data_IF_388331011791
#
_entry.id   IF_388331011791
#
_cell.length_a   1.000
_cell.length_b   1.000
_cell.length_c   1.000
_cell.angle_alpha   90.00
_cell.angle_beta   90.00
_cell.angle_gamma   90.00
#
_symmetry.space_group_name_H-M   'P 1'
#
loop_
_entity.id
_entity.type
_entity.pdbx_description
1 polymer ?
#
# COMPACT_ATOMS: atom_id res chain seq x y z
N UNK A 1 5.73 -0.51 12.99
CA UNK A 1 5.28 -0.19 11.61
C UNK A 1 5.15 -1.93 11.24
N UNK A 2 3.77 -2.32 11.10
CA UNK A 2 3.06 -3.50 10.66
C UNK A 2 2.62 -3.61 9.56
N UNK A 3 2.95 -5.03 8.82
CA UNK A 3 1.94 -5.01 7.77
C UNK A 3 0.72 -5.62 7.85
N UNK A 4 -0.05 -4.45 7.03
CA UNK A 4 -1.10 -4.23 7.11
C UNK A 4 -1.92 -3.25 8.08
N UNK A 5 -1.11 -2.62 8.20
CA UNK A 5 -1.22 -1.00 8.24
C UNK A 5 -1.44 0.14 7.14
N UNK A 6 -2.32 0.79 7.87
CA UNK A 6 -2.63 1.90 6.54
C UNK A 6 -2.01 2.35 7.14
N UNK A 7 -1.09 3.52 6.44
CA UNK A 7 -0.36 5.42 6.81
C UNK A 7 -1.08 6.15 5.34
N UNK A 8 -0.83 7.34 6.48
CA UNK A 8 -1.02 8.70 5.13
C UNK A 8 0.35 9.14 5.05
N UNK A 9 0.68 9.46 4.30
CA UNK A 9 1.98 9.58 4.01
C UNK A 9 2.49 10.40 2.77
N UNK A 10 2.98 11.30 2.69
CA UNK A 10 3.75 11.97 1.42
C UNK A 10 4.51 11.30 0.41
N UNK A 11 4.07 11.16 -0.97
CA UNK A 11 4.49 9.71 -1.85
C UNK A 11 5.79 10.79 -2.70
N UNK A 12 5.60 12.37 -2.48
CA UNK A 12 6.63 13.28 -3.69
C UNK A 12 7.82 12.99 -2.96
N UNK A 13 8.99 13.27 -3.61
CA UNK A 13 8.58 13.12 -5.44
C UNK A 13 8.34 12.34 -5.59
N UNK A 14 7.66 12.02 -7.11
CA UNK A 14 7.60 11.11 -7.73
C UNK A 14 7.32 11.14 -9.36
N UNK A 15 7.44 10.11 -9.99
CA UNK A 15 8.36 10.63 -11.59
C UNK A 15 7.22 9.50 -12.45
N UNK A 16 6.77 9.78 -13.57
CA UNK A 16 5.77 9.08 -14.78
C UNK A 16 4.54 9.12 -13.97
N UNK A 17 4.25 7.68 -14.22
CA UNK A 17 3.24 7.27 -13.75
C UNK A 17 2.77 6.91 -12.84
N UNK A 18 3.55 7.06 -11.84
CA UNK A 18 3.58 6.83 -10.10
C UNK A 18 2.86 8.01 -9.59
N UNK A 19 1.91 6.91 -8.68
CA UNK A 19 1.44 7.73 -7.69
C UNK A 19 1.88 8.58 -7.10
N UNK A 20 0.76 10.58 -6.77
CA UNK A 20 1.46 11.19 -6.41
C UNK A 20 1.28 11.95 -5.01
N UNK A 21 1.76 12.68 -4.47
CA UNK A 21 1.10 13.85 -3.26
C UNK A 21 0.44 12.55 -2.18
N UNK A 22 -0.15 13.55 -1.03
CA UNK A 22 -0.40 12.63 0.12
C UNK A 22 -1.41 11.67 0.14
N UNK A 23 -1.10 10.94 0.20
CA UNK A 23 -2.24 9.68 0.29
C UNK A 23 -1.91 8.72 0.82
N UNK A 24 -3.06 7.42 1.27
CA UNK A 24 -2.93 6.52 2.17
C UNK A 24 -2.22 5.47 1.36
N UNK A 25 -1.19 4.41 2.49
CA UNK A 25 -0.87 3.58 1.63
C UNK A 25 -0.46 2.18 2.56
N UNK A 26 -0.80 0.88 2.10
CA UNK A 26 -0.60 -0.17 3.14
C UNK A 26 0.95 -0.65 2.69
N UNK A 27 1.32 -1.38 4.22
CA UNK A 27 2.32 -1.79 4.75
C UNK A 27 2.13 -3.23 4.21
N UNK A 28 3.22 -4.13 3.07
CA UNK A 28 3.02 -5.14 3.06
C UNK A 28 4.06 -6.05 3.28
N UNK A 29 5.27 -5.35 3.93
CA UNK A 29 6.88 -6.19 4.28
C UNK A 29 6.33 -6.12 5.91
N UNK A 30 7.11 -7.31 6.52
CA UNK A 30 7.09 -8.31 8.01
C UNK A 30 7.57 -6.89 8.87
N UNK A 31 7.12 -6.75 10.16
CA UNK A 31 7.83 -5.99 11.31
C UNK A 31 8.88 -6.36 11.21
N UNK A 32 9.81 -6.99 11.39
CA UNK A 32 10.74 -7.57 11.29
C UNK A 32 11.74 -7.06 10.29
N UNK A 33 11.53 -6.91 8.96
CA UNK A 33 11.97 -6.45 8.09
C UNK A 33 11.79 -4.66 8.31
N UNK A 34 10.97 -4.16 8.63
CA UNK A 34 10.12 -2.44 8.93
C UNK A 34 11.56 -2.55 10.03
N UNK A 35 11.72 -3.04 10.55
CA UNK A 35 12.21 -2.80 12.14
C UNK A 35 13.80 -2.21 11.54
N UNK A 36 14.42 -3.40 10.79
CA UNK A 36 15.63 -3.50 10.60
C UNK A 36 15.66 -2.02 9.50
N UNK A 37 15.13 -2.36 8.61
CA UNK A 37 15.48 -1.33 7.34
C UNK A 37 15.43 -0.17 7.63
N UNK A 38 14.08 0.42 8.76
CA UNK A 38 13.42 1.28 8.71
C UNK A 38 12.99 1.88 7.31
N UNK A 39 12.08 0.84 6.46
CA UNK A 39 11.64 1.72 5.33
C UNK A 39 11.21 0.24 4.78
N UNK A 40 9.78 0.41 5.42
CA UNK A 40 9.09 -1.12 4.39
C UNK A 40 8.83 -0.71 2.97
N UNK A 41 8.11 -1.68 2.67
CA UNK A 41 7.18 -1.95 1.78
C UNK A 41 6.28 -1.94 1.54
N UNK A 42 5.71 -0.60 0.45
CA UNK A 42 4.47 -0.34 0.77
C UNK A 42 3.83 0.07 -0.60
N UNK A 43 2.47 -0.20 -0.52
CA UNK A 43 1.96 -0.31 -1.55
C UNK A 43 0.73 0.84 -1.65
N UNK A 44 0.55 1.60 -2.92
CA UNK A 44 -0.67 3.22 -2.64
C UNK A 44 -1.84 2.35 -2.97
N UNK A 45 -2.93 3.55 -1.82
CA UNK A 45 -3.73 3.47 -1.94
C UNK A 45 -4.50 4.59 -2.66
N UNK A 46 -5.48 4.42 -3.97
CA UNK A 46 -6.40 5.28 -4.95
C UNK A 46 -7.36 5.31 -4.86
N UNK A 47 -8.02 6.40 -5.92
CA UNK A 47 -9.54 5.97 -5.86
C UNK A 47 -9.94 5.76 -6.78
N UNK A 48 -9.04 6.18 -7.88
CA UNK A 48 -8.85 5.59 -9.45
C UNK A 48 -8.71 3.84 -9.17
N UNK A 49 -7.64 4.11 -10.66
CA UNK A 49 -7.52 2.76 -11.17
C UNK A 49 -8.27 1.48 -12.21
N UNK A 50 -9.11 1.73 -12.89
CA UNK A 50 -9.72 0.94 -13.38
C UNK A 50 -8.62 0.40 -14.46
N UNK A 51 -7.16 0.70 -14.86
CA UNK A 51 -6.33 -0.05 -15.43
C UNK A 51 -6.02 -1.06 -14.69
N UNK A 52 -5.38 -0.71 -13.78
CA UNK A 52 -4.61 -1.64 -12.56
C UNK A 52 -5.55 -2.83 -12.14
N UNK A 53 -7.05 -2.33 -11.93
CA UNK A 53 -8.53 -3.41 -11.78
C UNK A 53 -8.81 -4.49 -12.85
N UNK A 54 -8.26 -3.71 -14.24
CA UNK A 54 -8.52 -4.51 -15.18
C UNK A 54 -7.45 -5.61 -15.61
N UNK A 55 -6.30 -5.19 -14.82
CA UNK A 55 -4.77 -6.17 -15.09
C UNK A 55 -4.86 -6.81 -14.14
N UNK A 56 -5.31 -6.73 -13.22
CA UNK A 56 -5.81 -7.87 -12.38
C UNK A 56 -4.83 -7.60 -10.92
N UNK A 57 -4.30 -5.83 -10.77
CA UNK A 57 -3.55 -5.61 -9.94
C UNK A 57 -3.74 -4.70 -8.72
N UNK A 58 -5.04 -4.58 -8.83
CA UNK A 58 -6.15 -3.82 -7.81
C UNK A 58 -6.96 -4.62 -6.54
N UNK A 59 -6.53 -4.19 -5.86
CA UNK A 59 -7.72 -4.78 -4.45
C UNK A 59 -8.30 -4.20 -3.74
N UNK A 60 -9.92 -3.91 -3.95
CA UNK A 60 -10.47 -2.93 -3.33
C UNK A 60 -10.93 -3.09 -2.13
N UNK A 61 -10.80 -1.87 -1.54
CA UNK A 61 -11.43 -1.92 -0.32
C UNK A 61 -13.08 -1.70 0.56
N UNK A 62 -13.73 -2.11 -0.99
CA UNK A 62 -15.05 -1.56 -0.65
C UNK A 62 -15.33 -3.18 0.25
N UNK A 63 -16.57 -2.46 1.24
CA UNK A 63 -16.75 -3.69 1.88
C UNK A 63 -15.63 -5.08 3.11
N UNK A 64 -14.32 -3.78 2.71
CA UNK A 64 -13.63 -4.14 3.66
C UNK A 64 -13.89 -3.83 5.39
N UNK A 65 -14.65 -3.21 5.63
CA UNK A 65 -15.06 -2.40 6.76
C UNK A 65 -13.79 -2.05 7.51
N UNK A 66 -12.65 -1.07 6.42
CA UNK A 66 -11.90 -0.01 6.40
C UNK A 66 -12.68 1.37 6.38
N UNK A 67 -12.32 2.43 7.42
CA UNK A 67 -12.52 3.83 7.25
C UNK A 67 -12.12 4.13 5.68
N UNK A 68 -11.07 3.67 5.48
CA UNK A 68 -9.88 4.06 4.21
C UNK A 68 -10.69 3.42 2.67
N UNK A 69 -10.97 4.07 2.12
CA UNK A 69 -11.86 3.75 0.41
C UNK A 69 -10.39 3.98 -0.59
N UNK A 70 -11.09 3.18 -1.46
CA UNK A 70 -10.30 3.26 -2.98
C UNK A 70 -9.75 1.50 -2.83
N UNK A 71 -8.59 1.80 -4.01
CA UNK A 71 -8.34 0.11 -4.01
C UNK A 71 -6.96 0.22 -3.92
N UNK A 72 -5.93 -0.85 -3.17
CA UNK A 72 -5.02 -0.87 -3.18
C UNK A 72 -4.05 -1.08 -4.39
N UNK A 73 -2.84 -0.69 -4.90
CA UNK A 73 -2.55 -0.46 -6.34
C UNK A 73 -0.88 -1.81 -6.01
N UNK A 74 -1.28 -2.56 -6.23
CA UNK A 74 -0.03 -3.88 -5.96
C UNK A 74 0.77 -4.02 -6.91
N UNK A 75 0.34 -3.16 -8.44
CA UNK A 75 1.32 -2.91 -9.32
C UNK A 75 2.33 -1.41 -8.65
N UNK A 76 2.63 -0.97 -7.93
CA UNK A 76 3.15 -0.25 -7.85
C UNK A 76 4.14 0.04 -5.99
N UNK A 77 4.67 -1.47 -6.12
CA UNK A 77 5.25 -1.36 -4.58
C UNK A 77 6.49 -0.28 -4.46
N UNK A 78 6.41 0.05 -3.24
CA UNK A 78 7.85 1.07 -2.82
C UNK A 78 8.19 0.59 -1.75
N UNK A 79 9.47 1.13 -1.49
CA UNK A 79 10.25 1.29 -0.13
C UNK A 79 10.50 2.60 0.00
N UNK A 80 9.74 3.25 1.14
CA UNK A 80 9.54 4.48 1.96
C UNK A 80 9.72 4.10 3.17
N UNK A 81 10.56 5.24 3.72
CA UNK A 81 10.53 5.84 5.30
C UNK A 81 9.67 6.56 5.59
N UNK A 82 8.61 6.14 6.43
CA UNK A 82 7.39 6.76 6.57
C UNK A 82 7.67 8.10 7.21
N UNK A 83 8.74 7.73 8.02
CA UNK A 83 8.79 8.76 9.12
C UNK A 83 9.24 10.19 8.72
N UNK A 84 10.05 9.76 7.84
CA UNK A 84 10.73 11.00 6.68
C UNK A 84 9.78 11.62 6.03
N UNK A 85 8.55 11.00 5.74
CA UNK A 85 8.29 11.75 4.89
C UNK A 85 6.77 11.94 5.69
N UNK A 86 6.76 12.17 7.40
CA UNK A 86 5.16 12.26 7.50
C UNK A 86 4.35 11.81 8.02
N UNK A 87 4.63 10.35 7.84
CA UNK A 87 3.89 9.22 8.00
C UNK A 87 3.28 9.34 8.99
N UNK A 88 1.79 9.25 9.11
CA UNK A 88 0.53 8.99 10.28
C UNK A 88 -0.22 7.77 10.20
N UNK A 89 -0.13 6.80 11.14
CA UNK A 89 -0.92 5.39 10.51
C UNK A 89 -2.35 5.49 11.24
N UNK A 90 -2.95 5.53 10.20
CA UNK A 90 -4.53 5.46 9.84
C UNK A 90 -5.37 4.19 11.04
N UNK A 91 -5.03 3.02 10.15
CA UNK A 91 -5.82 2.04 10.57
C UNK A 91 -4.89 0.76 10.14
N UNK A 92 -5.59 -0.63 10.43
CA UNK A 92 -4.97 -1.82 10.48
C UNK A 92 -6.25 -2.51 9.21
N UNK A 93 -5.50 -3.41 8.46
CA UNK A 93 -6.80 -3.98 7.35
C UNK A 93 -7.21 -5.12 7.97
N UNK A 94 -8.55 -6.04 7.63
CA UNK A 94 -8.69 -7.55 8.22
C UNK A 94 -7.57 -8.22 7.13
N UNK A 95 -7.21 -9.37 8.19
CA UNK A 95 -6.29 -10.74 6.95
C UNK A 95 -6.46 -10.61 6.40
N UNK A 96 -8.27 -11.09 5.70
CA UNK A 96 -8.60 -11.15 4.67
C UNK A 96 -8.11 -10.59 3.15
N UNK A 97 -7.78 -9.60 3.59
CA UNK A 97 -7.36 -8.17 2.63
C UNK A 97 -5.99 -8.09 2.04
N UNK A 98 -5.01 -8.39 3.68
CA UNK A 98 -3.90 -8.54 3.57
C UNK A 98 -3.11 -9.70 2.30
N UNK A 99 -4.05 -10.77 3.15
CA UNK A 99 -3.79 -12.16 2.22
C UNK A 99 -4.08 -11.90 0.71
N UNK A 100 -5.16 -11.33 -0.09
CA UNK A 100 -5.65 -11.32 -1.17
C UNK A 100 -4.56 -10.22 -1.58
N UNK A 101 -3.82 -9.40 -1.02
CA UNK A 101 -2.84 -8.58 -1.56
C UNK A 101 -1.48 -9.27 -2.05
N UNK A 102 -1.29 -9.95 -1.11
CA UNK A 102 -0.09 -10.76 -1.28
C UNK A 102 0.27 -11.59 -2.34
N UNK A 103 -1.19 -12.31 -2.41
CA UNK A 103 -1.51 -13.25 -3.53
C UNK A 103 -1.32 -12.35 -4.91
N UNK A 104 -1.69 -11.10 -4.97
CA UNK A 104 -2.03 -10.24 -6.12
C UNK A 104 -0.28 -9.71 -6.57
N UNK A 105 0.52 -10.17 -5.46
CA UNK A 105 2.00 -9.03 -5.72
C UNK A 105 2.97 -10.32 -5.69
N UNK A 106 2.61 -11.40 -5.20
CA UNK A 106 3.90 -12.36 -5.54
C UNK A 106 3.91 -12.76 -6.95
N UNK A 107 3.12 -12.82 -8.05
CA UNK A 107 3.40 -12.99 -9.29
C UNK A 107 4.12 -12.15 -9.95
N UNK A 108 4.09 -11.10 -9.76
CA UNK A 108 4.70 -9.84 -10.07
C UNK A 108 6.36 -10.05 -9.84
N UNK A 109 6.90 -11.21 -8.98
CA UNK A 109 8.38 -11.59 -8.30
C UNK A 109 8.68 -12.69 -8.64
N UNK A 110 7.93 -13.37 -9.93
CA UNK A 110 8.04 -14.58 -10.64
C UNK A 110 8.84 -14.48 -11.95
#
# INVERSE_FOLDING_TARGET
MKRGEIWFVNLDPTFGHEQRGRRPVLIVSPEPFNRVTKAPVVLPITSGGKFARTAGFAVPLTGAGTRTTGVVRCDQPRVLDLAARGGKKIESVPDAVIDEVLARLAPIFE
#
